data_IF_845973336425
#
_entry.id   IF_845973336425
#
_cell.length_a   1.000
_cell.length_b   1.000
_cell.length_c   1.000
_cell.angle_alpha   90.00
_cell.angle_beta   90.00
_cell.angle_gamma   90.00
#
_symmetry.space_group_name_H-M   'P 1'
#
loop_
_entity.id
_entity.type
_entity.pdbx_description
1 polymer ?
#
# COMPACT_ATOMS: atom_id res chain seq x y z
N UNK A 1 -7.53 2.34 -18.46
CA UNK A 1 -8.74 0.89 -18.38
C UNK A 1 -7.53 -0.23 -17.67
N UNK A 2 -7.50 -0.85 -16.86
CA UNK A 2 -6.52 -1.94 -16.38
C UNK A 2 -6.67 -2.85 -17.74
N UNK A 3 -5.20 -3.16 -17.80
CA UNK A 3 -4.67 -4.22 -18.95
C UNK A 3 -4.06 -5.39 -18.08
N UNK A 4 -3.54 -6.29 -18.94
CA UNK A 4 -2.52 -7.45 -18.52
C UNK A 4 -1.28 -6.92 -17.94
N UNK A 5 -0.93 -5.85 -18.57
CA UNK A 5 0.54 -5.18 -18.06
C UNK A 5 0.28 -4.46 -16.56
N UNK A 6 -0.53 -4.29 -16.17
CA UNK A 6 -1.30 -3.73 -14.93
C UNK A 6 -1.40 -4.84 -13.59
N UNK A 7 -1.28 -6.28 -14.21
CA UNK A 7 -1.35 -7.64 -13.60
C UNK A 7 0.47 -7.00 -12.36
N UNK A 8 -0.03 -7.78 -11.25
CA UNK A 8 1.15 -7.33 -10.51
C UNK A 8 1.05 -7.45 -8.98
N UNK A 9 2.00 -7.10 -7.89
CA UNK A 9 2.12 -6.87 -6.95
C UNK A 9 2.59 -5.20 -6.95
N UNK A 10 1.32 -4.54 -6.14
CA UNK A 10 1.27 -2.92 -5.88
C UNK A 10 1.87 -2.93 -4.18
N UNK A 11 2.89 -2.30 -4.14
CA UNK A 11 3.55 -1.40 -2.95
C UNK A 11 3.29 -0.42 -3.00
N UNK A 12 2.58 -0.01 -1.45
CA UNK A 12 2.89 1.59 -0.76
C UNK A 12 3.07 1.55 -0.03
N UNK A 13 4.02 2.66 -0.36
CA UNK A 13 5.26 3.49 1.03
C UNK A 13 4.50 4.30 1.14
N UNK A 14 4.24 4.85 3.09
CA UNK A 14 3.72 6.05 3.55
C UNK A 14 5.38 6.34 4.60
N UNK A 15 5.38 7.60 3.85
CA UNK A 15 6.34 8.29 4.81
C UNK A 15 5.90 9.54 5.94
N UNK A 16 6.78 10.07 6.81
CA UNK A 16 6.35 11.32 7.23
C UNK A 16 8.08 11.42 8.23
N UNK A 17 8.40 12.83 8.40
CA UNK A 17 9.17 12.63 9.83
C UNK A 17 8.89 11.84 10.56
N UNK A 18 8.25 11.14 11.53
CA UNK A 18 7.88 10.49 12.23
C UNK A 18 7.95 9.42 11.87
N UNK A 19 8.10 8.99 11.01
CA UNK A 19 8.70 7.23 10.43
C UNK A 19 7.81 7.00 8.89
N UNK A 20 7.54 5.57 8.51
CA UNK A 20 7.26 4.61 7.74
C UNK A 20 6.30 3.57 7.86
N UNK A 21 5.64 3.67 6.77
CA UNK A 21 5.06 2.19 6.57
C UNK A 21 4.93 1.84 5.45
N UNK A 22 4.97 0.50 5.27
CA UNK A 22 4.25 -0.29 3.77
C UNK A 22 3.63 -1.08 3.85
N UNK A 23 2.47 -1.76 2.82
CA UNK A 23 1.36 -2.17 2.34
C UNK A 23 1.50 -3.14 1.06
N UNK A 24 1.48 -4.31 1.16
CA UNK A 24 1.48 -4.96 -0.76
C UNK A 24 0.05 -5.09 -0.70
N UNK A 25 -0.24 -5.35 -2.46
CA UNK A 25 -1.91 -5.42 -3.07
C UNK A 25 -1.47 -6.19 -4.04
N UNK A 26 -2.33 -7.83 -4.63
CA UNK A 26 -2.25 -7.92 -5.86
C UNK A 26 -3.71 -7.60 -6.54
N UNK A 27 -2.91 -6.51 -7.85
CA UNK A 27 -4.01 -6.96 -8.81
C UNK A 27 -3.68 -7.81 -9.50
N UNK A 28 -4.80 -8.63 -10.36
CA UNK A 28 -4.71 -9.05 -11.46
C UNK A 28 -5.79 -8.79 -12.10
N UNK A 29 -5.65 -8.79 -13.82
CA UNK A 29 -6.40 -8.54 -14.69
C UNK A 29 -6.55 -9.57 -15.84
N UNK A 30 -7.72 -9.62 -16.15
CA UNK A 30 -7.88 -11.18 -17.17
C UNK A 30 -7.82 -12.35 -16.33
N UNK A 31 -8.85 -13.10 -15.39
CA UNK A 31 -8.35 -14.08 -14.23
C UNK A 31 -8.20 -15.06 -14.79
N UNK A 32 -6.73 -15.09 -14.30
CA UNK A 32 -6.57 -16.85 -13.77
C UNK A 32 -6.56 -16.70 -12.23
N UNK A 33 -7.23 -17.42 -11.74
CA UNK A 33 -7.43 -16.91 -9.85
C UNK A 33 -6.27 -16.89 -9.15
N UNK A 34 -6.42 -15.46 -8.38
CA UNK A 34 -5.07 -15.20 -7.39
C UNK A 34 -5.31 -16.28 -6.58
N UNK A 35 -3.98 -16.95 -6.06
CA UNK A 35 -4.21 -17.95 -4.62
C UNK A 35 -4.89 -17.08 -3.88
N UNK A 36 -5.72 -17.33 -2.69
CA UNK A 36 -6.19 -16.85 -1.67
C UNK A 36 -5.09 -16.03 -0.90
N UNK A 37 -4.33 -14.73 -1.18
CA UNK A 37 -3.04 -14.51 -0.30
C UNK A 37 -3.75 -14.42 1.00
N UNK A 38 -4.13 -15.48 1.65
CA UNK A 38 -4.80 -15.30 2.87
C UNK A 38 -3.45 -15.21 4.27
N UNK A 39 -2.30 -15.25 3.65
CA UNK A 39 -1.10 -14.93 4.20
C UNK A 39 -0.03 -13.79 4.09
N UNK A 40 -0.11 -13.13 2.84
CA UNK A 40 0.75 -11.57 2.85
C UNK A 40 0.28 -10.54 3.29
N UNK A 41 -0.95 -10.16 3.91
CA UNK A 41 -0.90 -9.55 5.52
C UNK A 41 0.11 -10.13 6.16
N UNK A 42 1.41 -9.62 6.13
CA UNK A 42 2.31 -9.33 7.42
C UNK A 42 2.51 -10.53 8.65
N UNK A 43 2.81 -11.67 8.05
CA UNK A 43 2.88 -12.81 9.05
C UNK A 43 4.60 -13.04 9.46
N UNK A 44 5.64 -12.49 8.43
CA UNK A 44 6.91 -12.44 9.26
C UNK A 44 7.52 -10.56 8.68
N UNK A 45 7.14 -9.57 8.88
CA UNK A 45 7.82 -8.50 9.52
C UNK A 45 6.89 -7.92 10.53
N UNK A 46 7.02 -8.76 11.80
CA UNK A 46 7.40 -7.53 12.88
C UNK A 46 8.22 -6.31 12.49
N UNK A 47 7.50 -5.79 12.01
CA UNK A 47 7.62 -4.20 11.61
C UNK A 47 7.67 -3.49 12.87
N UNK A 48 8.24 -3.65 14.09
CA UNK A 48 8.34 -3.22 15.19
C UNK A 48 7.06 -1.99 15.80
N UNK A 49 5.95 -2.92 15.76
CA UNK A 49 4.62 -1.87 15.97
C UNK A 49 5.21 -0.41 16.83
N UNK A 50 5.14 0.76 16.26
CA UNK A 50 5.74 1.67 16.33
C UNK A 50 5.05 2.01 17.90
N UNK A 51 6.27 1.62 18.77
CA UNK A 51 5.85 1.84 20.34
C UNK A 51 5.38 3.32 20.30
N UNK A 52 4.19 3.12 20.55
CA UNK A 52 3.67 5.33 20.60
C UNK A 52 5.06 5.80 20.76
N UNK A 53 5.53 6.66 20.13
CA UNK A 53 7.02 7.28 20.64
C UNK A 53 6.55 8.47 21.92
N UNK A 54 6.27 8.44 22.47
CA UNK A 54 6.01 8.69 23.70
C UNK A 54 7.43 9.89 23.63
N UNK A 55 7.71 10.75 22.71
CA UNK A 55 8.75 11.88 22.99
C UNK A 55 7.48 13.28 23.25
N UNK A 56 7.80 13.12 24.61
CA UNK A 56 7.42 14.49 25.05
C UNK A 56 7.79 15.79 24.53
N UNK A 57 7.04 16.42 23.64
CA UNK A 57 7.60 17.76 23.35
C UNK A 57 6.74 17.70 21.91
N UNK A 58 6.42 17.00 21.14
CA UNK A 58 6.41 17.47 19.42
C UNK A 58 5.08 16.50 19.05
N UNK A 59 3.54 16.75 18.53
CA UNK A 59 2.95 15.94 18.32
C UNK A 59 2.84 15.19 16.50
N UNK A 60 4.03 14.93 16.48
CA UNK A 60 4.23 13.93 15.35
C UNK A 60 3.79 12.77 15.63
N UNK A 61 2.46 12.08 14.33
CA UNK A 61 2.15 10.72 14.50
C UNK A 61 3.20 10.35 13.08
N UNK A 62 3.54 8.66 13.03
CA UNK A 62 4.08 7.75 11.58
C UNK A 62 2.80 7.34 11.20
N UNK A 63 3.26 7.62 9.96
CA UNK A 63 2.08 6.76 8.84
C UNK A 63 1.51 5.64 9.38
N UNK A 64 0.37 5.23 9.02
CA UNK A 64 -0.68 4.17 9.53
C UNK A 64 -1.67 4.17 8.65
N UNK A 65 -1.62 2.52 7.58
CA UNK A 65 -2.67 2.28 7.19
C UNK A 65 -4.10 2.21 8.19
N UNK A 66 -4.54 3.00 8.33
CA UNK A 66 -6.34 3.21 8.73
C UNK A 66 -7.12 2.12 8.10
N UNK A 67 -7.15 2.31 6.50
CA UNK A 67 -7.74 1.19 5.30
C UNK A 67 -6.78 0.51 4.61
N UNK A 68 -6.36 -0.75 4.87
CA UNK A 68 -5.81 -1.53 3.72
C UNK A 68 -6.17 -1.93 2.80
N UNK A 69 -5.68 -1.62 1.93
CA UNK A 69 -6.02 -2.08 0.04
C UNK A 69 -6.44 -3.41 0.39
N UNK A 70 -7.78 -3.58 -0.83
CA UNK A 70 -8.29 -4.87 -1.13
C UNK A 70 -7.18 -5.59 -2.66
N UNK A 71 -7.12 -7.04 -2.51
CA UNK A 71 -7.20 -7.68 -3.62
C UNK A 71 -8.29 -6.96 -4.89
N UNK A 72 -7.83 -6.75 -5.58
CA UNK A 72 -8.66 -6.02 -7.09
C UNK A 72 -8.15 -7.31 -8.13
N UNK A 73 -8.96 -7.02 -8.44
CA UNK A 73 -9.34 -8.84 -9.98
C UNK A 73 -10.33 -8.08 -11.40
N UNK A 74 -9.89 -7.62 -11.81
CA UNK A 74 -10.48 -7.01 -13.20
C UNK A 74 -10.14 -7.96 -14.28
N UNK A 75 -11.31 -7.55 -15.41
CA UNK A 75 -11.36 -7.72 -16.65
C UNK A 75 -10.41 -6.88 -17.52
N UNK A 76 -9.89 -7.22 -18.57
CA UNK A 76 -9.59 -6.29 -19.64
C UNK A 76 -10.19 -5.32 -20.13
N UNK A 77 -9.98 -3.92 -19.99
CA UNK A 77 -10.84 -2.85 -20.16
C UNK A 77 -11.28 -2.35 -19.04
N UNK A 78 -11.67 -2.65 -17.84
CA UNK A 78 -12.17 -2.31 -16.84
C UNK A 78 -11.08 -1.23 -15.89
N UNK A 79 -12.18 -0.59 -14.93
CA UNK A 79 -11.85 0.57 -14.70
C UNK A 79 -12.02 0.21 -12.96
N UNK A 80 -10.69 -0.26 -12.69
CA UNK A 80 -10.53 -1.04 -10.91
C UNK A 80 -9.54 0.10 -10.46
N UNK A 81 -9.47 0.40 -9.30
CA UNK A 81 -9.11 0.98 -8.60
C UNK A 81 -8.19 0.21 -7.37
N UNK A 82 -6.96 0.49 -7.17
CA UNK A 82 -6.31 0.64 -5.82
C UNK A 82 -6.23 1.03 -4.51
N UNK A 83 -7.22 1.28 -3.61
CA UNK A 83 -7.44 2.29 -2.90
C UNK A 83 -7.01 2.31 -1.26
N UNK A 84 -6.30 2.89 -0.52
CA UNK A 84 -6.03 2.91 1.04
C UNK A 84 -6.14 4.14 1.68
N UNK A 85 -6.24 4.29 2.67
CA UNK A 85 -6.11 5.45 3.96
C UNK A 85 -4.81 4.90 4.33
N UNK A 86 -4.31 5.61 4.42
CA UNK A 86 -2.82 6.33 5.48
C UNK A 86 -3.00 7.74 6.32
N UNK A 87 -2.67 7.61 8.11
CA UNK A 87 -2.99 8.68 8.48
C UNK A 87 -1.60 9.15 9.14
N UNK A 88 -1.34 10.29 9.21
CA UNK A 88 -0.07 10.17 10.10
C UNK A 88 0.22 11.99 9.79
N UNK A 89 1.37 12.88 10.70
CA UNK A 89 1.56 14.20 10.64
C UNK A 89 3.13 13.84 10.94
N UNK A 90 3.12 14.78 10.41
CA UNK A 90 3.24 16.23 9.27
C UNK A 90 3.21 15.25 7.96
N UNK A 91 2.55 15.84 6.96
CA UNK A 91 2.15 15.42 5.59
C UNK A 91 3.01 14.40 5.19
N UNK A 92 2.23 13.46 4.52
CA UNK A 92 2.49 12.40 4.32
C UNK A 92 3.10 12.03 2.86
N UNK A 93 4.05 11.45 2.85
CA UNK A 93 4.45 11.15 0.91
C UNK A 93 3.89 9.52 0.66
N UNK A 94 3.60 9.73 -0.43
CA UNK A 94 2.77 8.13 -0.84
C UNK A 94 3.46 8.27 -2.17
N UNK A 95 4.59 6.18 -1.56
CA UNK A 95 4.93 6.36 -3.08
C UNK A 95 4.39 4.89 -3.87
N UNK A 96 4.09 4.73 -4.86
CA UNK A 96 3.16 3.54 -5.51
C UNK A 96 4.27 2.56 -6.13
N UNK A 97 4.68 1.38 -6.13
CA UNK A 97 5.26 0.70 -6.62
C UNK A 97 4.52 -0.53 -7.52
N UNK A 98 4.78 -0.83 -9.00
CA UNK A 98 4.29 -2.33 -8.97
C UNK A 98 5.39 -2.81 -10.20
N UNK A 99 5.17 -4.75 -9.35
CA UNK A 99 6.43 -4.65 -9.92
C UNK A 99 8.34 -5.11 -9.54
N UNK A 100 8.08 -3.77 -8.07
CA UNK A 100 8.81 -3.31 -7.81
C UNK A 100 9.66 -2.03 -8.56
N UNK A 101 8.93 -1.72 -9.61
CA UNK A 101 9.14 -0.49 -9.97
C UNK A 101 8.44 0.87 -9.52
N UNK A 102 8.51 2.13 -9.33
CA UNK A 102 8.10 2.92 -9.37
C UNK A 102 7.37 3.28 -9.83
N UNK A 103 6.09 3.74 -9.82
CA UNK A 103 5.11 4.63 -10.70
C UNK A 103 4.55 5.62 -9.95
N UNK A 104 5.13 6.28 -10.84
CA UNK A 104 4.54 8.11 -11.11
C UNK A 104 3.17 8.50 -11.19
N UNK A 105 2.78 9.13 -10.16
CA UNK A 105 1.38 10.05 -10.71
C UNK A 105 1.39 10.13 -12.37
N UNK A 106 0.52 9.89 -12.74
CA UNK A 106 0.07 10.75 -14.40
C UNK A 106 -0.09 11.93 -13.75
N UNK A 107 0.40 13.47 -14.54
CA UNK A 107 0.38 14.37 -14.52
C UNK A 107 -0.64 15.06 -15.22
#
# INVERSE_FOLDING_TARGET
SATSTDTGVYKIFAKNDAGNSRVLVNLTVDAEASPPISHIYTKDEEEKKPKPAQAAGNKMTAPVFADKPKEVTANDGDKEQVECKVTGTPALEITWFLNKKEIKPSA
#
